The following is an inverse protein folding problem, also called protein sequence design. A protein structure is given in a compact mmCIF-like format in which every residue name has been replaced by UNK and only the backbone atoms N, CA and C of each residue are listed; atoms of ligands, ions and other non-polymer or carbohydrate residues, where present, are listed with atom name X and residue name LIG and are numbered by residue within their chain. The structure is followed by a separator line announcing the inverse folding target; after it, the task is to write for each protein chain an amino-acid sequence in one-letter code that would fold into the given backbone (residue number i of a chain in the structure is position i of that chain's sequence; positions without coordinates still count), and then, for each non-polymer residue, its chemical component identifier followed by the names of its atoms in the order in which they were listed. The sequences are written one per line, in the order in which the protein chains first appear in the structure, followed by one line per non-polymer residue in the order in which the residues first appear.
data_IF_985931353570
#
_entry.id   IF_985931353570
#
_cell.length_a   1.000
_cell.length_b   1.000
_cell.length_c   1.000
_cell.angle_alpha   90.00
_cell.angle_beta   90.00
_cell.angle_gamma   90.00
#
_symmetry.space_group_name_H-M   'P 1'
#
loop_
_entity.id
_entity.type
_entity.pdbx_description
1 polymer ?
#
# COMPACT_ATOMS: atom_id res chain seq x y z
N UNK A 1 14.45 17.96 1.76
CA UNK A 1 14.93 17.10 2.62
C UNK A 1 14.51 16.79 3.85
N UNK A 2 13.77 15.90 4.50
CA UNK A 2 13.79 15.50 6.03
C UNK A 2 15.09 15.56 6.69
N UNK A 3 14.79 16.12 7.76
CA UNK A 3 16.64 16.17 8.96
C UNK A 3 16.68 14.67 9.25
N UNK A 4 15.77 13.90 9.68
CA UNK A 4 16.18 12.50 9.70
C UNK A 4 16.62 11.15 9.10
N UNK A 5 16.04 11.64 7.81
CA UNK A 5 16.51 10.88 7.02
C UNK A 5 17.61 10.37 6.50
N UNK A 6 18.68 9.35 6.66
CA UNK A 6 19.56 8.74 5.38
C UNK A 6 19.33 8.64 4.46
N UNK A 7 19.96 8.77 3.75
CA UNK A 7 19.47 8.45 2.15
C UNK A 7 20.82 7.58 1.93
N UNK A 8 20.56 6.34 1.32
CA UNK A 8 20.85 5.59 1.38
C UNK A 8 20.43 4.49 -0.08
N UNK A 9 21.76 3.77 -1.10
CA UNK A 9 21.28 2.93 -1.54
C UNK A 9 21.01 1.67 -0.71
N UNK A 10 19.82 1.04 -1.11
CA UNK A 10 19.72 -0.23 -0.29
C UNK A 10 20.84 -1.18 -0.17
N UNK A 11 21.77 -1.23 -1.15
CA UNK A 11 22.81 -2.29 -1.24
C UNK A 11 24.04 -1.74 0.02
N UNK A 12 23.69 -0.43 0.68
CA UNK A 12 24.36 0.03 1.87
C UNK A 12 23.82 0.10 2.99
N UNK A 13 22.65 -0.76 2.99
CA UNK A 13 22.09 -0.57 3.92
C UNK A 13 22.54 -1.77 5.37
N UNK A 14 22.69 -1.46 6.38
CA UNK A 14 23.67 -2.71 7.40
C UNK A 14 22.61 -3.12 8.07
N UNK A 15 20.93 -2.75 8.16
CA UNK A 15 20.02 -3.97 8.79
C UNK A 15 20.00 -4.34 7.78
N UNK A 16 19.48 -5.76 8.10
CA UNK A 16 19.38 -7.33 7.82
C UNK A 16 17.63 -6.80 7.36
N UNK A 17 16.70 -6.06 8.36
CA UNK A 17 15.23 -6.26 8.03
C UNK A 17 15.07 -5.11 7.01
N UNK A 18 15.75 -3.91 7.07
CA UNK A 18 15.66 -3.18 5.73
C UNK A 18 16.37 -3.39 4.52
N UNK A 19 17.44 -4.09 4.65
CA UNK A 19 18.00 -5.03 3.66
C UNK A 19 17.01 -5.72 2.51
N UNK A 20 16.30 -6.99 3.11
CA UNK A 20 15.05 -7.82 3.26
C UNK A 20 14.64 -6.91 2.11
N UNK A 21 13.79 -5.97 3.38
CA UNK A 21 12.24 -4.63 2.58
C UNK A 21 12.63 -4.37 0.99
N UNK A 22 14.23 -3.68 1.20
CA UNK A 22 14.75 -2.94 0.23
C UNK A 22 14.22 -3.41 -0.92
N UNK A 23 14.85 -4.59 -0.90
CA UNK A 23 15.83 -6.12 -2.11
C UNK A 23 14.34 -6.37 -2.76
N UNK A 24 13.00 -6.64 -1.84
CA UNK A 24 11.81 -6.58 -2.74
C UNK A 24 11.04 -5.31 -3.29
N UNK A 25 11.02 -4.15 -2.92
CA UNK A 25 10.82 -3.40 -3.30
C UNK A 25 11.52 -2.70 -4.65
N UNK A 26 13.00 -3.14 -4.41
CA UNK A 26 13.80 -3.12 -6.00
C UNK A 26 13.38 -3.96 -6.72
N UNK A 27 12.13 -3.97 -8.35
CA UNK A 27 12.08 -4.25 -9.16
C UNK A 27 13.23 -5.04 -10.27
N UNK A 28 14.24 -4.32 -10.07
CA UNK A 28 15.11 -5.04 -10.98
C UNK A 28 16.31 -5.91 -10.02
N UNK A 29 16.04 -6.26 -8.89
CA UNK A 29 17.06 -6.93 -7.84
C UNK A 29 16.99 -8.18 -8.10
N UNK A 30 18.37 -8.30 -8.48
CA UNK A 30 18.90 -10.24 -8.53
C UNK A 30 18.74 -10.48 -6.93
N UNK A 31 18.25 -10.36 -5.91
CA UNK A 31 19.26 -10.23 -4.97
C UNK A 31 17.57 -10.98 -4.17
N UNK A 32 16.29 -11.19 -4.56
CA UNK A 32 14.77 -11.79 -4.22
C UNK A 32 15.31 -13.19 -4.27
N UNK A 33 14.56 -13.86 -3.23
CA UNK A 33 14.49 -15.33 -2.63
C UNK A 33 14.03 -15.90 -3.79
N UNK A 34 14.65 -16.86 -4.28
CA UNK A 34 13.93 -17.89 -5.39
C UNK A 34 12.74 -18.51 -4.70
N UNK A 35 12.74 -18.58 -3.88
CA UNK A 35 11.41 -19.09 -3.43
C UNK A 35 9.79 -17.55 -3.82
N UNK A 36 10.35 -16.25 -3.80
CA UNK A 36 9.36 -15.10 -4.08
C UNK A 36 9.32 -15.35 -5.41
N UNK A 37 10.69 -15.57 -6.10
CA UNK A 37 10.93 -15.33 -7.89
C UNK A 37 9.43 -16.46 -8.45
N UNK A 38 10.29 -17.95 -7.79
CA UNK A 38 8.93 -19.08 -8.11
C UNK A 38 7.74 -18.50 -8.08
N UNK A 39 6.89 -17.83 -6.71
CA UNK A 39 5.59 -17.39 -6.45
C UNK A 39 5.33 -16.60 -7.80
N UNK A 40 6.33 -15.33 -8.43
CA UNK A 40 6.36 -14.40 -9.38
C UNK A 40 5.57 -15.15 -10.64
N UNK A 41 6.42 -15.96 -11.22
CA UNK A 41 6.59 -16.81 -12.40
C UNK A 41 4.88 -17.71 -11.93
N UNK A 42 4.97 -18.38 -11.17
CA UNK A 42 3.44 -18.50 -10.78
C UNK A 42 1.92 -17.69 -11.05
N UNK A 43 2.08 -16.82 -10.49
CA UNK A 43 1.38 -15.30 -10.61
C UNK A 43 1.09 -14.62 -11.51
N UNK A 44 2.26 -14.65 -12.93
CA UNK A 44 2.25 -14.24 -14.01
C UNK A 44 1.21 -14.39 -14.63
N UNK A 45 0.11 -15.18 -14.61
CA UNK A 45 -0.91 -15.26 -15.37
C UNK A 45 -1.99 -14.17 -14.62
N UNK A 46 -2.22 -14.16 -13.66
CA UNK A 46 -2.87 -13.63 -12.56
C UNK A 46 -2.60 -11.61 -12.89
N UNK A 47 -1.62 -11.31 -12.47
CA UNK A 47 -0.58 -10.49 -13.17
C UNK A 47 -1.25 -9.98 -14.82
N UNK A 48 -1.03 -10.77 -15.43
CA UNK A 48 -1.72 -10.66 -16.86
C UNK A 48 -3.12 -9.69 -16.81
N UNK A 49 -3.79 -10.98 -16.48
CA UNK A 49 -5.12 -10.47 -16.34
C UNK A 49 -5.46 -9.43 -15.15
N UNK A 50 -4.65 -9.21 -14.38
CA UNK A 50 -4.87 -7.39 -13.21
C UNK A 50 -4.73 -6.04 -14.67
N UNK A 51 -3.49 -6.34 -15.19
CA UNK A 51 -3.14 -5.69 -15.86
C UNK A 51 -3.69 -5.30 -17.42
N UNK A 52 -4.27 -6.49 -17.95
CA UNK A 52 -5.71 -6.25 -18.91
C UNK A 52 -6.70 -5.95 -18.56
N UNK A 53 -7.37 -6.16 -17.51
CA UNK A 53 -8.12 -5.04 -16.69
C UNK A 53 -8.04 -3.65 -16.64
N UNK A 54 -6.62 -3.26 -15.58
CA UNK A 54 -6.05 -1.61 -16.24
C UNK A 54 -6.14 -1.24 -17.42
N UNK A 55 -5.78 -2.03 -18.42
CA UNK A 55 -5.64 -1.53 -19.49
C UNK A 55 -7.39 -1.36 -20.37
N UNK A 56 -8.17 -1.84 -19.84
CA UNK A 56 -9.80 -1.75 -20.24
C UNK A 56 -9.74 -0.66 -19.50
N UNK A 57 -9.88 -0.50 -18.50
CA UNK A 57 -9.96 0.82 -17.43
C UNK A 57 -9.69 2.21 -18.35
N UNK A 58 -8.19 2.30 -18.62
CA UNK A 58 -7.99 3.19 -19.31
C UNK A 58 -8.48 3.62 -20.87
N UNK A 59 -8.85 2.62 -21.28
CA UNK A 59 -9.43 2.45 -22.27
C UNK A 59 -11.03 3.26 -22.45
N UNK A 60 -11.62 3.29 -21.16
CA UNK A 60 -12.91 3.34 -21.00
C UNK A 60 -13.56 4.49 -21.25
N UNK A 61 -14.59 4.56 -22.27
CA UNK A 61 -15.04 6.12 -22.23
C UNK A 61 -16.25 6.18 -21.31
N UNK A 62 -16.59 5.70 -20.11
CA UNK A 62 -17.74 5.77 -19.09
C UNK A 62 -17.22 6.62 -18.04
N UNK A 63 -18.37 7.10 -17.59
CA UNK A 63 -17.93 7.49 -16.28
C UNK A 63 -18.69 7.41 -15.14
N UNK A 64 -18.49 7.51 -14.04
CA UNK A 64 -18.99 7.06 -12.56
C UNK A 64 -19.23 7.99 -11.82
N UNK A 65 -20.46 7.91 -10.77
CA UNK A 65 -20.51 9.23 -10.04
C UNK A 65 -19.39 9.03 -8.88
N UNK A 66 -18.29 9.54 -8.37
CA UNK A 66 -18.05 9.49 -6.98
C UNK A 66 -18.16 10.64 -5.88
N UNK A 67 -18.13 10.04 -4.76
CA UNK A 67 -18.34 10.81 -3.73
C UNK A 67 -16.97 10.46 -2.82
N UNK A 68 -16.08 11.99 -3.16
CA UNK A 68 -15.10 12.48 -2.54
C UNK A 68 -14.91 12.66 -0.88
N UNK A 69 -14.75 11.90 -0.35
CA UNK A 69 -14.43 12.36 1.17
C UNK A 69 -12.99 12.62 1.87
N UNK A 70 -12.08 12.83 0.74
CA UNK A 70 -10.71 13.64 0.85
C UNK A 70 -10.39 14.20 0.88
N UNK A 71 -9.30 14.55 0.39
CA UNK A 71 -8.68 16.02 0.48
C UNK A 71 -9.08 16.88 -0.74
N UNK A 72 -10.18 15.96 -1.35
CA UNK A 72 -10.67 16.69 -2.69
C UNK A 72 -9.29 15.93 -4.07
N UNK A 73 -9.82 16.25 -5.46
CA UNK A 73 -9.11 16.14 -6.01
C UNK A 73 -8.63 17.25 -7.15
N UNK A 74 -6.94 17.08 -7.28
CA UNK A 74 -6.68 18.14 -7.87
C UNK A 74 -7.10 18.17 -10.00
N UNK A 75 -7.47 17.01 -10.05
CA UNK A 75 -7.48 16.70 -11.45
C UNK A 75 -8.90 16.49 -11.74
N UNK A 76 -10.29 16.57 -10.47
CA UNK A 76 -11.31 16.02 -11.27
C UNK A 76 -12.25 17.17 -10.17
N UNK A 77 -12.83 17.96 -11.20
CA UNK A 77 -13.85 18.99 -10.72
C UNK A 77 -15.41 18.43 -10.74
N UNK A 78 -15.55 18.35 -9.95
CA UNK A 78 -17.00 17.54 -9.61
C UNK A 78 -17.19 15.75 -9.53
N UNK A 79 -18.51 15.35 -9.41
CA UNK A 79 -18.51 13.97 -9.14
C UNK A 79 -18.52 13.19 -9.98
N UNK A 80 -18.92 13.34 -11.44
CA UNK A 80 -19.03 12.67 -12.37
C UNK A 80 -17.51 12.66 -12.79
N UNK A 81 -16.65 11.74 -12.90
CA UNK A 81 -15.52 11.11 -13.33
C UNK A 81 -15.38 10.27 -14.39
N UNK A 82 -14.55 10.40 -15.54
CA UNK A 82 -13.80 9.47 -16.54
C UNK A 82 -13.49 8.19 -15.68
N UNK A 83 -14.37 6.41 -16.02
CA UNK A 83 -12.85 5.97 -15.86
C UNK A 83 -11.53 6.18 -15.99
N UNK A 84 -11.51 5.82 -17.79
CA UNK A 84 -10.04 6.46 -18.29
C UNK A 84 -9.57 7.19 -17.01
N UNK A 85 -9.52 8.25 -16.78
CA UNK A 85 -8.74 9.25 -15.63
C UNK A 85 -8.37 9.23 -15.02
N UNK A 86 -9.93 8.45 -13.97
CA UNK A 86 -9.28 7.69 -12.59
C UNK A 86 -8.11 6.30 -12.75
N UNK A 87 -8.22 5.74 -13.84
CA UNK A 87 -7.44 4.23 -13.82
C UNK A 87 -5.99 5.13 -14.49
N UNK A 88 -5.76 6.60 -14.81
CA UNK A 88 -4.68 7.05 -15.39
C UNK A 88 -4.02 7.65 -14.30
N UNK A 89 -4.67 8.33 -13.27
CA UNK A 89 -4.20 9.32 -12.60
C UNK A 89 -4.25 8.71 -11.04
N UNK A 90 -4.79 7.48 -10.70
CA UNK A 90 -5.16 7.38 -9.39
C UNK A 90 -4.83 5.78 -8.92
N UNK A 91 -4.76 5.12 -9.94
CA UNK A 91 -4.11 3.91 -9.68
C UNK A 91 -2.75 3.55 -9.59
N UNK A 92 -1.95 3.17 -8.53
CA UNK A 92 -0.99 2.76 -8.22
C UNK A 92 -0.10 2.21 -9.91
N UNK A 93 0.77 1.93 -9.81
CA UNK A 93 1.76 1.67 -11.35
C UNK A 93 2.00 0.37 -11.04
N UNK A 94 1.90 -0.86 -12.14
CA UNK A 94 2.03 -2.15 -12.06
C UNK A 94 3.32 -2.06 -11.24
N UNK A 95 4.47 -1.49 -11.67
CA UNK A 95 5.57 -2.11 -10.97
C UNK A 95 5.84 -1.17 -9.32
N UNK A 96 5.09 -0.59 -9.20
CA UNK A 96 4.55 -0.21 -7.26
C UNK A 96 3.77 -1.60 -6.66
N UNK A 97 2.87 -1.64 -7.42
CA UNK A 97 2.11 -2.97 -7.54
C UNK A 97 2.58 -4.34 -7.03
N UNK A 98 3.49 -4.35 -7.98
CA UNK A 98 4.10 -5.78 -7.91
C UNK A 98 5.61 -5.73 -6.80
N UNK A 99 5.78 -4.68 -6.45
CA UNK A 99 6.94 -4.42 -5.50
C UNK A 99 6.38 -4.32 -3.90
N UNK A 100 5.26 -4.30 -4.05
CA UNK A 100 4.10 -4.62 -2.78
C UNK A 100 4.04 -6.21 -2.64
N UNK A 101 3.36 -6.63 -3.61
CA UNK A 101 3.30 -7.69 -3.94
C UNK A 101 4.56 -8.69 -3.28
N UNK A 102 5.69 -8.93 -3.70
CA UNK A 102 6.34 -9.48 -3.76
C UNK A 102 7.38 -9.32 -1.96
N UNK A 103 7.08 -8.35 -1.47
CA UNK A 103 6.90 -7.58 -0.08
C UNK A 103 6.48 -8.59 1.22
N UNK A 104 4.91 -8.30 0.48
CA UNK A 104 3.66 -9.50 1.21
C UNK A 104 4.12 -10.99 0.91
N UNK A 105 4.27 -10.99 -0.76
CA UNK A 105 4.63 -12.68 -0.75
C UNK A 105 6.32 -13.36 0.06
N UNK A 106 7.10 -12.45 0.07
CA UNK A 106 8.17 -12.55 1.36
C UNK A 106 7.88 -12.85 2.68
N UNK A 107 6.87 -11.45 2.99
CA UNK A 107 6.64 -12.12 4.68
C UNK A 107 5.53 -13.40 4.74
N UNK A 108 4.55 -13.84 3.82
CA UNK A 108 4.23 -14.42 3.76
C UNK A 108 4.24 -16.37 3.83
N UNK A 109 5.48 -16.18 3.09
CA UNK A 109 6.33 -17.48 3.02
C UNK A 109 6.87 -17.52 4.66
N UNK A 110 7.96 -16.74 4.57
CA UNK A 110 8.46 -16.55 6.19
C UNK A 110 7.00 -16.88 7.47
N UNK A 111 5.88 -16.25 7.53
CA UNK A 111 5.27 -16.85 8.10
C UNK A 111 4.63 -18.42 7.83
N UNK A 112 4.07 -18.86 7.67
CA UNK A 112 4.26 -20.38 6.73
C UNK A 112 5.08 -21.34 7.13
N UNK A 113 6.49 -20.84 6.83
CA UNK A 113 7.30 -21.66 7.26
C UNK A 113 7.58 -21.72 8.90
N UNK A 114 7.19 -20.76 9.92
CA UNK A 114 6.87 -20.55 10.91
C UNK A 114 5.45 -21.34 11.66
N UNK A 115 4.33 -21.32 10.62
CA UNK A 115 3.44 -22.40 10.79
C UNK A 115 2.29 -21.69 11.30
N UNK A 116 2.48 -20.33 11.08
CA UNK A 116 1.90 -19.26 11.31
C UNK A 116 0.63 -18.60 10.01
N UNK A 117 -0.35 -17.99 10.81
CA UNK A 117 -1.78 -17.80 10.06
C UNK A 117 -0.76 -16.60 8.73
N UNK A 118 -1.91 -16.94 7.09
CA UNK A 118 -1.93 -15.52 6.17
C UNK A 118 -1.34 -14.28 7.19
N UNK A 119 -1.19 -13.93 6.28
CA UNK A 119 -0.96 -12.09 6.25
C UNK A 119 -2.38 -11.81 6.22
N UNK A 120 -2.31 -10.72 7.71
CA UNK A 120 -3.53 -9.73 7.26
C UNK A 120 -2.99 -8.67 7.08
N UNK A 121 -4.29 -8.02 5.75
CA UNK A 121 -3.33 -6.49 5.24
C UNK A 121 -5.00 -5.28 5.45
N UNK A 122 -4.92 -4.48 5.90
CA UNK A 122 -5.84 -3.54 5.54
C UNK A 122 -5.33 -2.44 4.09
N UNK A 123 -6.06 -1.98 3.10
CA UNK A 123 -6.02 -1.35 2.63
C UNK A 123 -7.17 0.39 2.93
N UNK A 124 -6.79 1.48 2.88
CA UNK A 124 -7.09 2.49 3.19
C UNK A 124 -7.58 3.39 1.89
N UNK A 125 -8.70 2.90 0.80
CA UNK A 125 -8.02 3.64 -0.45
C UNK A 125 -8.31 2.79 -1.39
N UNK A 126 -9.53 1.81 -1.50
CA UNK A 126 -9.96 0.80 -3.07
C UNK A 126 -9.96 0.83 -3.98
N UNK A 127 -10.43 2.43 -4.29
CA UNK A 127 -10.16 3.22 -5.69
C UNK A 127 -11.24 1.83 -6.42
N UNK A 128 -10.47 1.20 -7.84
CA UNK A 128 -11.34 0.29 -8.50
C UNK A 128 -10.43 -0.98 -8.50
N UNK A 129 -9.81 -1.02 -7.11
CA UNK A 129 -9.54 -2.22 -6.48
C UNK A 129 -8.24 -3.42 -7.32
N UNK A 130 -7.69 -2.02 -8.15
CA UNK A 130 -6.36 -2.88 -8.91
C UNK A 130 -5.31 -2.92 -7.90
N UNK A 131 -5.16 -2.67 -6.74
CA UNK A 131 -4.15 -2.54 -6.04
C UNK A 131 -4.71 -3.51 -5.30
N UNK A 132 -5.95 -3.61 -4.71
CA UNK A 132 -6.74 -5.01 -3.84
C UNK A 132 -6.09 -6.27 -4.51
N UNK A 133 -6.18 -5.98 -5.60
CA UNK A 133 -5.84 -7.84 -6.66
C UNK A 133 -4.34 -8.15 -6.67
N UNK A 134 -4.08 -7.22 -6.15
CA UNK A 134 -2.78 -7.57 -6.33
C UNK A 134 -1.85 -8.03 -4.72
N UNK A 135 -2.47 -7.27 -3.76
CA UNK A 135 -2.77 -7.46 -2.53
C UNK A 135 -3.25 -9.03 -2.21
N UNK A 136 -4.40 -9.67 -2.74
CA UNK A 136 -4.78 -10.54 -2.76
C UNK A 136 -4.08 -11.70 -3.14
N UNK A 137 -3.42 -11.61 -4.44
CA UNK A 137 -3.12 -12.46 -5.34
C UNK A 137 -1.03 -13.06 -4.58
N UNK A 138 -1.22 -11.69 -3.47
CA UNK A 138 0.09 -12.25 -2.62
C UNK A 138 0.16 -13.72 -1.66
N UNK A 139 -1.81 -13.68 -1.43
CA UNK A 139 -2.25 -14.69 -0.96
C UNK A 139 -2.77 -14.74 0.87
N UNK A 140 -2.56 -13.25 0.88
CA UNK A 140 -3.13 -12.11 2.30
C UNK A 140 -4.31 -12.34 2.01
N UNK A 141 -4.66 -12.49 3.15
CA UNK A 141 -6.21 -11.63 3.35
C UNK A 141 -6.55 -9.84 3.91
N UNK A 142 -6.88 -9.48 2.96
CA UNK A 142 -7.39 -8.19 2.54
C UNK A 142 -8.57 -7.92 2.88
N UNK A 143 -8.48 -7.01 3.73
CA UNK A 143 -9.59 -5.70 4.04
C UNK A 143 -9.36 -4.21 3.59
N UNK A 144 -10.25 -3.93 2.62
CA UNK A 144 -10.42 -2.66 1.89
C UNK A 144 -11.31 -1.87 1.94
N UNK A 145 -10.85 -0.69 2.78
CA UNK A 145 -11.72 0.30 3.00
C UNK A 145 -12.61 1.55 1.65
N UNK A 146 -13.07 2.11 1.42
CA UNK A 146 -13.88 3.10 0.12
C UNK A 146 -14.62 3.90 1.00
N UNK A 147 -14.66 5.52 0.36
CA UNK A 147 -15.79 6.01 1.28
C UNK A 147 -16.88 6.78 0.23
N UNK A 148 -16.60 6.01 -1.05
CA UNK A 148 -17.70 6.65 -2.55
C UNK A 148 -18.30 4.61 -2.59
N UNK A 149 -19.65 4.60 -2.40
CA UNK A 149 -20.40 3.61 -2.57
C UNK A 149 -19.77 2.87 -3.65
N UNK A 150 -20.62 3.36 -4.88
CA UNK A 150 -20.10 3.51 -6.43
C UNK A 150 -19.23 2.57 -6.68
N UNK A 151 -17.70 3.16 -6.15
CA UNK A 151 -16.62 2.87 -6.37
C UNK A 151 -16.08 1.83 -5.71
N UNK A 152 -17.05 1.67 -4.68
CA UNK A 152 -16.41 0.06 -3.68
C UNK A 152 -17.35 -1.23 -4.67
N UNK A 153 -17.95 -0.58 -5.26
CA UNK A 153 -19.01 -1.81 -6.13
C UNK A 153 -18.55 -1.96 -7.27
N UNK A 154 -17.92 -1.02 -8.24
CA UNK A 154 -17.00 -1.07 -9.37
C UNK A 154 -15.45 -1.81 -8.93
N UNK A 155 -15.40 -1.85 -7.65
CA UNK A 155 -13.96 -2.98 -7.60
C UNK A 155 -14.68 -4.62 -7.38
N UNK A 156 -15.63 -4.60 -6.40
CA UNK A 156 -16.37 -5.69 -6.23
C UNK A 156 -17.00 -6.76 -7.76
N UNK A 157 -17.31 -5.76 -8.90
CA UNK A 157 -17.62 -6.42 -10.18
C UNK A 157 -15.73 -6.96 -10.41
N UNK A 158 -14.73 -6.14 -10.79
CA UNK A 158 -13.47 -6.75 -11.24
C UNK A 158 -12.71 -7.54 -10.28
N UNK A 159 -12.99 -7.91 -9.22
CA UNK A 159 -12.35 -8.63 -8.18
C UNK A 159 -12.89 -10.52 -8.86
N UNK A 160 -14.53 -9.92 -8.87
CA UNK A 160 -15.03 -10.92 -9.44
C UNK A 160 -15.27 -11.77 -10.87
N UNK A 161 -14.76 -10.61 -11.41
CA UNK A 161 -13.86 -10.55 -12.79
C UNK A 161 -12.69 -11.57 -13.06
N UNK A 162 -11.38 -11.11 -11.82
CA UNK A 162 -10.60 -11.44 -11.86
C UNK A 162 -10.48 -13.23 -10.95
N UNK A 163 -11.67 -13.52 -10.41
CA UNK A 163 -11.78 -14.47 -9.51
C UNK A 163 -11.00 -14.36 -7.95
N UNK A 164 -10.74 -13.30 -7.66
CA UNK A 164 -10.39 -13.24 -6.68
C UNK A 164 -10.84 -12.40 -5.18
N UNK A 165 -12.36 -12.63 -5.42
CA UNK A 165 -12.70 -12.06 -4.66
C UNK A 165 -13.46 -12.44 -3.39
N UNK A 166 -13.06 -13.84 -3.19
CA UNK A 166 -13.33 -14.46 -1.60
C UNK A 166 -12.12 -14.76 -0.39
N UNK A 167 -11.24 -13.48 -1.03
CA UNK A 167 -9.83 -13.36 -0.38
C UNK A 167 -10.31 -11.66 0.26
N UNK A 168 -10.64 -11.07 -0.24
CA UNK A 168 -11.33 -9.55 -0.04
C UNK A 168 -12.20 -9.55 0.75
N UNK A 169 -12.44 -8.82 1.88
CA UNK A 169 -13.92 -7.89 2.69
C UNK A 169 -13.42 -6.36 2.33
N UNK A 170 -14.86 -6.12 1.45
CA UNK A 170 -14.69 -4.36 1.35
C UNK A 170 -16.39 -4.30 2.31
N UNK A 171 -15.20 -2.77 2.96
CA UNK A 171 -16.12 -2.31 4.04
C UNK A 171 -16.38 -0.58 3.03
N UNK A 172 -17.25 -0.02 2.76
CA UNK A 172 -17.98 1.50 2.38
C UNK A 172 -17.81 1.95 3.89
N UNK A 173 -17.34 3.39 3.52
CA UNK A 173 -17.64 4.27 5.21
C UNK A 173 -16.29 5.36 5.03
N UNK A 174 -16.09 6.36 6.13
CA UNK A 174 -15.50 7.01 6.24
C UNK A 174 -14.64 6.18 7.24
N UNK A 175 -13.43 6.41 6.84
CA UNK A 175 -11.93 5.63 7.47
C UNK A 175 -12.09 6.20 9.18
N UNK A 176 -12.51 7.76 9.45
CA UNK A 176 -12.50 7.47 10.95
C UNK A 176 -13.53 6.35 11.30
N UNK A 177 -14.54 6.12 11.21
CA UNK A 177 -15.80 5.61 11.51
C UNK A 177 -15.55 4.11 11.59
N UNK A 178 -15.09 3.56 10.25
CA UNK A 178 -14.51 2.20 10.14
C UNK A 178 -13.10 2.01 11.18
N UNK A 179 -11.89 2.95 11.52
CA UNK A 179 -11.23 2.67 12.13
C UNK A 179 -11.63 2.53 13.63
N UNK A 180 -12.78 3.56 13.90
CA UNK A 180 -13.03 3.44 15.53
C UNK A 180 -14.04 1.97 16.04
N UNK A 181 -14.65 1.32 15.10
CA UNK A 181 -15.40 0.19 14.57
C UNK A 181 -14.83 -1.20 14.49
N UNK A 182 -13.34 -1.01 13.80
CA UNK A 182 -12.36 -2.10 13.75
C UNK A 182 -12.00 -3.01 14.65
N UNK A 183 -11.87 -4.00 14.97
CA UNK A 183 -10.99 -4.85 16.15
C UNK A 183 -9.17 -4.93 15.78
N UNK A 184 -9.12 -4.32 14.58
CA UNK A 184 -7.41 -4.38 13.79
C UNK A 184 -7.22 -5.80 14.06
N UNK A 185 -5.56 -5.86 14.27
CA UNK A 185 -4.68 -7.46 14.16
C UNK A 185 -4.42 -7.61 12.42
N UNK A 186 -3.64 -5.67 12.04
CA UNK A 186 -3.37 -6.24 10.27
C UNK A 186 -2.26 -6.30 10.14
N UNK A 187 -1.24 -7.19 9.99
CA UNK A 187 0.10 -7.10 10.16
C UNK A 187 0.59 -6.36 8.72
N UNK A 188 -0.21 -5.57 8.29
CA UNK A 188 0.18 -4.09 7.46
C UNK A 188 -0.87 -3.34 6.88
N UNK A 189 -0.73 -2.10 7.45
CA UNK A 189 -1.98 -1.20 6.62
C UNK A 189 -1.37 -0.40 5.79
N UNK A 190 -2.01 -0.24 4.51
CA UNK A 190 -1.86 0.68 3.38
C UNK A 190 -2.46 1.52 3.39
N UNK A 191 -2.53 3.30 3.48
CA UNK A 191 -2.71 4.16 3.81
C UNK A 191 -2.92 5.20 2.55
N UNK A 192 -3.66 4.44 1.46
CA UNK A 192 -3.80 5.32 0.19
C UNK A 192 -5.25 6.07 0.26
N UNK A 193 -5.53 6.66 0.94
CA UNK A 193 -6.56 7.61 0.42
C UNK A 193 -6.63 8.88 1.41
N UNK A 194 -7.36 9.71 1.21
CA UNK A 194 -7.57 11.11 1.86
C UNK A 194 -6.04 12.06 1.41
N UNK A 195 -4.98 11.80 1.18
CA UNK A 195 -3.98 12.35 1.21
C UNK A 195 -3.64 13.73 2.06
N UNK A 196 -4.12 13.94 2.90
CA UNK A 196 -4.30 15.02 3.84
C UNK A 196 -3.50 15.44 5.19
N UNK A 197 -2.94 15.98 5.25
CA UNK A 197 -1.62 15.52 6.34
C UNK A 197 -2.61 15.59 8.13
N UNK A 198 -2.92 16.27 8.43
CA UNK A 198 -4.08 15.98 10.33
C UNK A 198 -4.85 14.81 9.78
N UNK A 199 -5.55 14.37 8.75
CA UNK A 199 -5.79 13.39 8.63
C UNK A 199 -5.44 11.80 8.80
N UNK A 200 -3.84 11.96 8.15
CA UNK A 200 -2.53 10.85 8.14
C UNK A 200 -2.68 10.62 9.65
N UNK A 201 -1.72 11.90 10.12
CA UNK A 201 -1.65 11.82 11.50
C UNK A 201 -2.29 11.24 12.30
N UNK A 202 -3.60 10.89 12.40
CA UNK A 202 -4.86 10.89 13.22
C UNK A 202 -5.06 9.11 12.48
N UNK A 203 -4.91 8.92 11.83
CA UNK A 203 -5.03 7.43 11.14
C UNK A 203 -4.10 6.70 11.45
N UNK A 204 -2.61 7.15 11.53
CA UNK A 204 -1.12 6.23 11.63
C UNK A 204 -1.40 6.00 13.45
N UNK A 205 -1.95 7.21 14.34
CA UNK A 205 -1.54 7.30 15.76
C UNK A 205 -3.37 6.44 16.05
N UNK A 206 -3.97 6.24 15.42
CA UNK A 206 -5.02 5.15 15.70
C UNK A 206 -4.73 3.69 15.42
N UNK A 207 -3.50 3.52 14.63
CA UNK A 207 -3.43 2.24 13.79
C UNK A 207 -2.68 1.49 14.58
N UNK A 208 -1.22 2.76 15.63
CA UNK A 208 -0.69 2.00 16.27
C UNK A 208 -1.37 1.10 17.66
N UNK A 209 -2.63 1.06 18.12
CA UNK A 209 -2.79 -0.11 18.67
C UNK A 209 -3.56 -1.22 18.48
N UNK A 210 -3.90 -0.89 16.63
CA UNK A 210 -4.95 -1.78 15.66
C UNK A 210 -3.84 -3.12 15.10
N UNK A 211 -2.25 -2.99 15.16
CA UNK A 211 -1.49 -3.09 14.21
C UNK A 211 -1.45 -4.99 15.19
N UNK A 212 -1.29 -5.73 13.85
CA UNK A 212 -0.70 -7.10 14.83
C UNK A 212 0.96 -7.16 15.42
N UNK A 213 1.44 -7.79 16.22
CA UNK A 213 3.09 -7.80 16.63
C UNK A 213 3.62 -7.55 15.10
N UNK A 214 4.31 -6.69 15.00
CA UNK A 214 5.50 -6.39 14.28
C UNK A 214 4.61 -5.88 12.53
N UNK A 215 3.60 -5.81 12.95
CA UNK A 215 3.13 -4.94 11.65
C UNK A 215 3.78 -3.57 10.97
N UNK A 216 3.09 -3.16 10.12
CA UNK A 216 3.63 -1.54 9.61
C UNK A 216 2.70 -1.06 9.28
N UNK A 217 2.93 0.33 9.14
CA UNK A 217 2.14 0.93 8.19
C UNK A 217 2.73 1.59 6.93
N UNK A 218 2.16 1.43 5.68
CA UNK A 218 2.68 2.00 4.59
C UNK A 218 1.93 3.20 4.44
N UNK A 219 2.48 4.84 4.15
CA UNK A 219 1.36 5.95 3.78
C UNK A 219 2.12 5.75 2.53
N UNK A 220 0.90 6.20 1.66
CA UNK A 220 1.37 6.81 0.21
C UNK A 220 1.55 8.22 0.10
N UNK A 221 1.84 8.50 -0.80
CA UNK A 221 1.99 10.04 -1.24
C UNK A 221 2.65 10.96 0.09
N UNK A 222 3.55 10.46 0.83
CA UNK A 222 4.01 11.08 1.82
C UNK A 222 4.94 12.97 1.39
N UNK A 223 5.07 12.92 -0.01
CA UNK A 223 5.40 13.88 -0.44
C UNK A 223 4.64 14.78 -1.06
N UNK A 224 3.54 14.35 -1.86
CA UNK A 224 3.08 14.88 -2.47
C UNK A 224 1.76 16.45 -2.27
N UNK A 225 2.14 16.45 -0.95
CA UNK A 225 1.58 18.08 -0.68
C UNK A 225 2.76 18.47 0.52
N UNK A 226 2.07 20.53 0.78
CA UNK A 226 2.73 20.63 1.97
C UNK A 226 2.81 20.17 3.20
N UNK A 227 0.92 19.41 3.51
CA UNK A 227 0.63 18.78 4.47
C UNK A 227 1.37 17.40 4.73
N UNK A 228 1.22 16.47 3.47
CA UNK A 228 1.86 15.58 3.54
C UNK A 228 3.22 15.05 4.11
N UNK A 229 3.96 16.33 3.15
CA UNK A 229 5.63 16.20 3.73
C UNK A 229 5.17 16.90 5.49
N UNK A 230 4.79 17.73 5.95
CA UNK A 230 4.80 18.27 7.20
C UNK A 230 4.49 17.00 8.03
N UNK A 231 3.29 16.16 8.16
CA UNK A 231 2.91 14.52 8.82
C UNK A 231 3.68 13.88 8.50
N UNK A 232 4.47 13.50 7.27
CA UNK A 232 5.70 12.83 7.28
C UNK A 232 7.11 13.25 8.20
N UNK A 233 7.04 14.40 8.00
CA UNK A 233 8.35 14.59 9.07
C UNK A 233 7.84 14.74 10.77
N UNK A 234 6.31 14.88 11.14
CA UNK A 234 5.96 14.68 12.75
C UNK A 234 5.95 12.99 12.82
N UNK A 235 5.69 11.86 11.78
CA UNK A 235 5.60 10.99 11.83
C UNK A 235 7.52 10.10 12.04
N UNK A 236 8.12 11.07 11.48
CA UNK A 236 10.06 10.62 11.95
C UNK A 236 10.21 10.81 13.52
N UNK A 237 9.42 12.03 13.75
CA UNK A 237 10.19 12.87 15.24
C UNK A 237 8.84 11.82 16.17
N UNK A 238 8.09 10.97 16.15
CA UNK A 238 7.21 10.16 17.05
C UNK A 238 7.76 9.15 17.44
N UNK A 239 8.88 8.70 18.40
CA UNK A 239 8.94 8.33 19.15
C UNK A 239 9.06 6.62 19.30
N UNK A 240 7.74 5.95 18.68
CA UNK A 240 6.90 5.08 18.55
C UNK A 240 7.34 4.59 17.24
N UNK A 241 7.78 5.01 16.31
CA UNK A 241 8.40 4.27 15.21
C UNK A 241 9.60 4.77 14.95
N UNK A 242 10.41 3.41 15.38
CA UNK A 242 11.76 4.10 15.84
C UNK A 242 12.37 3.12 14.06
N UNK A 243 11.48 2.80 13.22
CA UNK A 243 12.08 2.54 11.96
C UNK A 243 11.26 2.85 10.75
N UNK A 244 12.15 3.39 10.21
CA UNK A 244 10.90 3.99 8.85
C UNK A 244 11.91 3.99 7.85
N UNK A 245 10.86 3.45 6.39
CA UNK A 245 11.60 3.05 5.11
C UNK A 245 10.86 4.63 4.02
N UNK A 246 11.28 5.63 3.52
CA UNK A 246 10.63 5.88 2.52
C UNK A 246 11.16 5.97 1.10
N UNK A 247 10.41 5.24 0.12
CA UNK A 247 10.54 4.59 -1.01
C UNK A 247 9.75 5.26 -2.04
N UNK A 248 10.21 6.00 -3.11
CA UNK A 248 9.41 6.42 -4.22
C UNK A 248 7.84 7.35 -3.43
N UNK A 249 7.84 8.17 -2.64
CA UNK A 249 6.96 8.65 -1.85
C UNK A 249 5.99 7.83 -1.35
N UNK A 250 6.21 6.99 -0.99
CA UNK A 250 5.56 6.30 0.36
C UNK A 250 6.32 6.35 1.49
N UNK A 251 5.98 5.71 2.46
CA UNK A 251 6.80 6.13 3.61
C UNK A 251 6.24 4.60 4.44
N UNK A 252 6.90 3.64 4.59
CA UNK A 252 6.66 2.85 5.97
C UNK A 252 7.32 2.92 6.83
N UNK A 253 6.22 3.03 8.05
CA UNK A 253 6.53 3.12 9.40
C UNK A 253 6.65 1.55 10.16
N UNK A 254 7.62 1.50 10.71
CA UNK A 254 7.90 0.19 11.61
C UNK A 254 8.06 0.77 13.25
N UNK A 255 7.70 -0.17 14.20
CA UNK A 255 8.12 -0.39 15.82
C UNK A 255 8.44 -1.38 15.36
N UNK A 256 9.56 -1.74 16.15
CA UNK A 256 10.68 -3.51 16.12
C UNK A 256 11.14 -3.13 17.61
N UNK A 257 10.91 -3.92 18.41
CA UNK A 257 11.38 -4.07 19.43
C UNK A 257 12.77 -4.64 19.48
N UNK A 258 13.34 -3.49 20.05
CA UNK A 258 15.28 -3.47 20.78
C UNK A 258 15.26 -3.12 19.53
N UNK A 259 15.19 -2.28 18.37
CA UNK A 259 16.16 -1.73 17.20
C UNK A 259 16.28 -0.65 17.56
N UNK A 260 17.35 -0.56 17.19
CA UNK A 260 18.22 1.08 17.00
C UNK A 260 17.77 2.29 16.04
N UNK A 261 17.12 3.19 16.21
CA UNK A 261 16.26 4.29 15.61
C UNK A 261 16.95 4.58 14.45
N UNK A 262 16.19 4.41 13.16
CA UNK A 262 16.87 4.20 11.81
C UNK A 262 15.67 5.07 11.06
N UNK A 263 15.91 6.20 10.11
CA UNK A 263 14.84 6.81 9.18
C UNK A 263 15.89 6.55 7.88
N UNK A 264 15.21 5.80 7.09
CA UNK A 264 16.11 6.06 5.67
C UNK A 264 15.35 6.17 4.14
N UNK A 265 15.97 6.97 3.43
CA UNK A 265 15.66 7.46 2.17
C UNK A 265 16.10 6.71 1.42
N UNK A 266 15.25 5.62 1.02
CA UNK A 266 16.05 4.94 -0.61
C UNK A 266 15.74 5.58 -2.01
N UNK A 267 17.17 5.63 -2.23
CA UNK A 267 17.01 6.19 -3.13
C UNK A 267 17.30 4.63 -4.44
N UNK A 268 16.31 5.24 -5.17
CA UNK A 268 15.62 4.17 -6.47
C UNK A 268 17.30 4.68 -7.43
N UNK A 269 17.99 4.10 -7.42
CA UNK A 269 19.19 4.41 -8.26
C UNK A 269 18.23 2.94 -9.16
N UNK A 270 17.82 3.72 -10.58
CA UNK A 270 17.50 3.35 -11.87
C UNK A 270 18.42 3.80 -12.84
N UNK A 271 19.21 3.01 -12.93
CA UNK A 271 20.03 3.33 -14.57
C UNK A 271 19.44 2.26 -15.39
N UNK A 272 18.90 3.12 -16.58
CA UNK A 272 18.22 2.29 -17.46
C UNK A 272 19.48 1.70 -18.42
#
# INVERSE_FOLDING_TARGET
MFKKENRKSWRYVQSPFIFNLARHLDAGSKYVEDKVVEAEFEAENTFKSIENLRADLKRSTDTIIVEDHGAGSRIFKGNSRKISKIAQHVLQSERVAKSLWKVLKFRGIDLQEKGLDKLSVLEMGTSFGVTTAYLSSAGCNVETWEGCQNTANFAKVNWSNLGLEEKIVSKVGKFDELLQSSKGGWDMVFLDGHHDGEATLRYVEELKSKLAKEGCVLVDDVVWSKGMKMAWSELLDDPYWNVTVRWRGKGWLFHIDGAVEQHIALSCVFKF
#
